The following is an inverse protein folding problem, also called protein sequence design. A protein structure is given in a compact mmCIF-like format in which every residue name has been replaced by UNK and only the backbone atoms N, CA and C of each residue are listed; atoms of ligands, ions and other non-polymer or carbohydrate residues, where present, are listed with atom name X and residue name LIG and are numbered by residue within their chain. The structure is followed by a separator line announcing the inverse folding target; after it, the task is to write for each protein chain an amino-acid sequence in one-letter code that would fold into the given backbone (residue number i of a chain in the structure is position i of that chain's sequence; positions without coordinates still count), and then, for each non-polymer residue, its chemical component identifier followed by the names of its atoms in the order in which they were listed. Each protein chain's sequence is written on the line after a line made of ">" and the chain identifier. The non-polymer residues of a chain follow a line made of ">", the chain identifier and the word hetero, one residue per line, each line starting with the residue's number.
data_IF_428142448943
#
_entry.id   IF_428142448943
#
_cell.length_a   1.000
_cell.length_b   1.000
_cell.length_c   1.000
_cell.angle_alpha   90.00
_cell.angle_beta   90.00
_cell.angle_gamma   90.00
#
_symmetry.space_group_name_H-M   'P 1'
#
loop_
_entity.id
_entity.type
_entity.pdbx_description
1 polymer ?
#
# COMPACT_ATOMS: atom_id res chain seq x y z
N UNK A 1 -33.65 22.23 18.85
CA UNK A 1 -32.62 22.25 19.33
C UNK A 1 -31.85 21.32 19.06
N UNK A 2 -32.59 20.32 18.69
CA UNK A 2 -32.32 18.57 18.52
C UNK A 2 -32.04 18.51 16.94
N UNK A 3 -31.97 19.44 16.26
CA UNK A 3 -31.83 19.68 14.48
C UNK A 3 -30.33 20.39 14.75
N UNK A 4 -30.12 21.46 15.13
CA UNK A 4 -28.95 21.99 14.90
C UNK A 4 -27.55 21.23 15.76
N UNK A 5 -27.72 20.46 16.59
CA UNK A 5 -26.84 19.54 17.27
C UNK A 5 -26.85 18.12 16.16
N UNK A 6 -27.60 17.79 15.49
CA UNK A 6 -26.96 16.77 14.58
C UNK A 6 -26.11 17.40 13.04
N UNK A 7 -26.89 18.71 13.31
CA UNK A 7 -26.01 18.82 11.53
C UNK A 7 -24.47 19.03 11.96
N UNK A 8 -24.30 19.45 13.15
CA UNK A 8 -22.70 19.88 13.61
C UNK A 8 -22.27 18.78 13.82
N UNK A 9 -22.68 17.56 14.23
CA UNK A 9 -22.09 16.22 13.99
C UNK A 9 -21.24 15.95 12.82
N UNK A 10 -22.10 16.00 11.83
CA UNK A 10 -22.20 15.60 10.47
C UNK A 10 -21.55 16.34 9.79
N UNK A 11 -21.63 17.76 9.92
CA UNK A 11 -20.16 18.23 9.29
C UNK A 11 -18.73 17.94 9.72
N UNK A 12 -18.66 17.47 10.96
CA UNK A 12 -17.56 17.38 11.89
C UNK A 12 -16.66 16.46 11.43
N UNK A 13 -17.92 15.57 11.06
CA UNK A 13 -16.96 13.73 10.84
C UNK A 13 -16.74 14.15 8.91
N UNK A 14 -17.32 14.65 8.37
CA UNK A 14 -16.72 15.20 6.84
C UNK A 14 -15.45 16.15 6.81
N UNK A 15 -15.06 16.36 7.88
CA UNK A 15 -13.90 17.32 8.23
C UNK A 15 -12.36 16.79 8.46
N UNK A 16 -13.30 15.43 9.49
CA UNK A 16 -12.07 14.66 9.79
C UNK A 16 -11.11 14.08 8.68
N UNK A 17 -10.04 13.92 8.79
CA UNK A 17 -9.10 12.91 8.19
C UNK A 17 -9.01 12.17 8.72
N UNK A 18 -8.03 10.75 7.47
CA UNK A 18 -8.97 9.48 7.56
C UNK A 18 -8.23 8.95 8.63
N UNK A 19 -7.18 9.38 9.80
CA UNK A 19 -7.07 8.85 10.10
C UNK A 19 -7.82 8.93 11.81
N UNK A 20 -7.94 10.61 11.76
CA UNK A 20 -9.03 10.65 12.95
C UNK A 20 -10.46 10.41 12.87
N UNK A 21 -10.84 9.55 11.97
CA UNK A 21 -11.68 9.00 11.57
C UNK A 21 -11.91 6.96 12.11
N UNK A 22 -10.63 6.61 11.87
CA UNK A 22 -10.81 5.18 10.98
C UNK A 22 -9.62 5.11 12.74
N UNK A 23 -8.54 5.95 13.24
CA UNK A 23 -7.80 5.62 14.51
C UNK A 23 -6.81 4.48 13.88
N UNK A 24 -6.65 3.83 15.31
CA UNK A 24 -5.96 2.47 15.26
C UNK A 24 -6.40 1.61 13.98
N UNK A 25 -5.69 0.91 13.44
CA UNK A 25 -6.42 -0.08 12.41
C UNK A 25 -5.93 -1.62 13.14
N UNK A 26 -7.32 -2.55 12.85
CA UNK A 26 -6.63 -4.31 13.43
C UNK A 26 -7.20 -5.41 12.71
N UNK A 27 -6.49 -6.18 11.93
CA UNK A 27 -7.50 -7.10 11.71
C UNK A 27 -7.84 -8.09 12.88
N UNK A 28 -8.84 -8.44 11.71
CA UNK A 28 -10.37 -9.60 12.82
C UNK A 28 -10.90 -10.25 11.53
N UNK A 29 -10.51 -11.57 11.85
CA UNK A 29 -11.13 -12.86 10.64
C UNK A 29 -10.02 -12.42 9.13
N UNK A 30 -11.09 -12.27 8.06
CA UNK A 30 -10.39 -11.40 6.90
C UNK A 30 -10.62 -10.19 6.82
N UNK A 31 -11.04 -9.38 7.50
CA UNK A 31 -11.33 -8.09 7.69
C UNK A 31 -9.94 -7.27 8.35
N UNK A 32 -10.17 -6.00 7.88
CA UNK A 32 -9.55 -4.98 8.57
C UNK A 32 -10.34 -3.80 9.19
N UNK A 33 -10.20 -3.92 10.38
CA UNK A 33 -11.19 -3.01 11.44
C UNK A 33 -10.42 -1.58 11.51
N UNK A 34 -11.28 -1.01 12.24
CA UNK A 34 -10.98 1.00 12.78
C UNK A 34 -11.18 0.40 14.35
N UNK A 35 -10.88 1.56 14.88
CA UNK A 35 -10.75 2.09 16.54
C UNK A 35 -12.53 1.81 17.15
N UNK A 36 -13.34 1.50 16.04
CA UNK A 36 -14.36 1.83 15.94
C UNK A 36 -15.50 0.06 15.75
N UNK A 37 -14.59 -0.46 15.55
CA UNK A 37 -14.95 -1.87 14.77
C UNK A 37 -15.72 -1.87 13.70
N UNK A 38 -15.28 -1.02 12.72
CA UNK A 38 -16.04 -0.93 11.72
C UNK A 38 -14.74 -1.36 10.64
N UNK A 39 -15.59 -2.36 9.36
CA UNK A 39 -14.80 -2.60 8.07
C UNK A 39 -14.19 -1.39 7.31
N UNK A 40 -12.81 -1.25 7.24
CA UNK A 40 -12.43 -0.09 6.20
C UNK A 40 -11.54 -0.61 5.31
N UNK A 41 -12.25 0.62 4.20
CA UNK A 41 -11.42 0.09 2.86
C UNK A 41 -10.62 1.70 2.76
N UNK A 42 -9.20 1.11 2.64
CA UNK A 42 -8.45 2.19 2.34
C UNK A 42 -7.86 2.28 0.75
N UNK A 43 -8.22 3.14 0.25
CA UNK A 43 -7.62 3.64 -0.97
C UNK A 43 -6.58 5.00 -1.27
N UNK A 44 -5.76 4.22 -2.40
CA UNK A 44 -4.07 5.21 -2.37
C UNK A 44 -3.53 4.43 -3.74
N UNK A 45 -2.38 5.83 -3.68
CA UNK A 45 -1.41 5.88 -4.74
C UNK A 45 -0.59 4.98 -3.80
N UNK A 46 0.46 4.23 -4.92
CA UNK A 46 1.60 4.14 -4.65
C UNK A 46 3.14 4.82 -5.23
N UNK A 47 3.53 5.35 -4.81
CA UNK A 47 5.18 6.40 -5.52
C UNK A 47 5.77 5.22 -6.06
N UNK A 48 6.70 5.66 -7.25
CA UNK A 48 7.60 4.42 -7.79
C UNK A 48 8.91 4.34 -6.36
N UNK A 49 9.68 3.57 -7.32
CA UNK A 49 10.83 3.07 -6.80
C UNK A 49 11.58 4.59 -6.17
N UNK A 50 12.03 4.57 -4.95
CA UNK A 50 12.93 5.19 -4.56
C UNK A 50 13.86 6.10 -5.07
N UNK A 51 14.78 5.15 -5.74
CA UNK A 51 16.25 5.49 -6.79
C UNK A 51 15.98 6.27 -7.89
N UNK A 52 15.00 5.82 -8.17
CA UNK A 52 14.44 6.02 -9.68
C UNK A 52 13.31 7.57 -9.86
N UNK A 53 12.30 7.59 -8.92
CA UNK A 53 11.31 8.55 -8.79
C UNK A 53 11.74 9.23 -7.27
N UNK A 54 12.88 8.96 -6.87
CA UNK A 54 13.01 10.18 -5.89
C UNK A 54 12.67 11.79 -5.67
N UNK A 55 12.63 12.42 -6.89
CA UNK A 55 11.81 13.74 -7.07
C UNK A 55 10.39 13.71 -6.70
N UNK A 56 9.46 12.68 -6.75
CA UNK A 56 8.03 12.40 -6.39
C UNK A 56 7.95 12.61 -4.64
N UNK A 57 9.36 12.28 -3.89
CA UNK A 57 9.67 11.92 -2.76
C UNK A 57 9.11 13.50 -1.47
N UNK A 58 8.01 14.07 -1.74
CA UNK A 58 7.99 15.18 -1.17
C UNK A 58 7.01 15.78 -0.67
N UNK A 59 6.07 16.71 0.11
CA UNK A 59 5.11 17.02 0.49
C UNK A 59 4.09 17.50 -0.35
N UNK A 60 4.69 18.32 -1.33
CA UNK A 60 3.84 18.51 -2.24
C UNK A 60 2.81 17.86 -2.99
N UNK A 61 3.55 16.43 -3.16
CA UNK A 61 3.13 15.03 -3.75
C UNK A 61 1.76 15.13 -2.65
N UNK A 62 2.15 14.49 -1.21
CA UNK A 62 1.07 14.21 -0.72
C UNK A 62 0.00 15.08 -0.63
N UNK A 63 0.16 16.64 -0.58
CA UNK A 63 -0.98 17.52 -0.62
C UNK A 63 -1.95 17.34 -1.92
N UNK A 64 -1.00 17.01 -3.01
CA UNK A 64 -2.03 16.91 -3.90
C UNK A 64 -2.40 16.05 -4.04
N UNK A 65 -1.97 14.42 -3.60
CA UNK A 65 -2.89 13.35 -3.36
C UNK A 65 -4.12 13.29 -2.36
N UNK A 66 -3.81 14.11 -1.18
CA UNK A 66 -4.92 14.11 -0.65
C UNK A 66 -5.78 15.11 -1.20
N UNK A 67 -5.36 16.38 -1.40
CA UNK A 67 -6.76 17.57 -1.63
C UNK A 67 -7.72 17.42 -3.14
N UNK A 68 -6.73 16.76 -4.17
CA UNK A 68 -6.94 16.87 -5.22
C UNK A 68 -7.56 15.39 -5.59
N UNK A 69 -6.87 14.25 -5.54
CA UNK A 69 -7.15 12.58 -6.00
C UNK A 69 -8.19 11.89 -4.69
N UNK A 70 -8.20 12.67 -3.29
CA UNK A 70 -8.69 12.38 -2.24
C UNK A 70 -8.22 10.61 -1.88
N UNK A 71 -6.79 10.54 -2.23
CA UNK A 71 -6.46 9.46 -1.31
C UNK A 71 -6.47 8.99 0.28
N UNK A 72 -6.50 8.12 0.86
CA UNK A 72 -6.76 8.02 2.10
C UNK A 72 -5.75 7.06 3.03
N UNK A 73 -4.74 6.29 1.67
CA UNK A 73 -3.62 5.82 1.99
C UNK A 73 -2.23 6.48 0.81
N UNK A 74 -1.01 6.28 1.33
CA UNK A 74 -0.19 6.65 0.48
C UNK A 74 1.24 5.46 0.68
N UNK A 75 1.17 4.78 -0.96
CA UNK A 75 2.01 3.68 -0.46
C UNK A 75 3.59 4.43 -0.84
N UNK A 76 4.92 3.94 -0.05
CA UNK A 76 6.16 4.96 0.19
C UNK A 76 7.47 3.70 -0.70
N UNK A 77 7.42 2.99 -1.88
CA UNK A 77 8.70 2.23 -2.14
C UNK A 77 9.89 2.45 -1.45
N UNK A 78 10.66 1.83 -0.26
CA UNK A 78 12.20 1.73 0.10
C UNK A 78 12.53 0.68 -1.40
N UNK A 79 12.95 1.79 -2.09
CA UNK A 79 13.78 0.60 -3.08
C UNK A 79 15.28 0.01 -2.68
N UNK A 80 15.34 -1.32 -2.44
CA UNK A 80 16.36 -2.11 -1.82
C UNK A 80 17.68 -2.59 -2.63
N UNK A 81 17.53 -2.77 -3.92
CA UNK A 81 19.03 -2.69 -4.19
C UNK A 81 18.95 -1.51 -5.25
N UNK A 82 20.14 -2.15 -6.72
CA UNK A 82 20.33 -1.22 -7.89
C UNK A 82 20.31 0.15 -7.39
N UNK A 83 21.17 0.63 -6.56
CA UNK A 83 21.57 1.97 -6.39
C UNK A 83 20.28 2.54 -5.45
N UNK A 84 19.54 1.46 -4.35
CA UNK A 84 18.58 1.91 -3.19
C UNK A 84 19.32 1.71 -2.08
N UNK A 85 18.51 1.35 -1.10
CA UNK A 85 19.02 1.19 0.34
C UNK A 85 20.11 0.77 0.82
N UNK A 86 20.36 -0.65 0.08
CA UNK A 86 21.37 -1.37 0.44
C UNK A 86 22.81 -0.66 -0.13
N UNK A 87 22.93 -0.06 -0.85
CA UNK A 87 24.27 0.76 -1.62
C UNK A 87 24.07 2.71 -0.74
N UNK A 88 22.66 2.94 -0.59
CA UNK A 88 22.79 4.61 0.18
C UNK A 88 21.03 4.44 1.52
N UNK A 89 21.92 3.83 2.22
CA UNK A 89 20.46 3.42 3.58
C UNK A 89 20.12 5.27 3.92
N UNK A 90 21.15 6.47 3.92
CA UNK A 90 20.53 6.95 4.30
C UNK A 90 20.27 8.00 3.41
N UNK A 91 20.60 7.75 2.44
CA UNK A 91 19.81 8.54 1.32
C UNK A 91 17.87 8.14 1.44
N UNK A 92 17.95 7.02 0.46
CA UNK A 92 16.86 6.14 0.32
C UNK A 92 15.81 6.27 1.71
N UNK A 93 16.76 6.39 3.10
CA UNK A 93 15.54 6.35 3.92
C UNK A 93 15.10 7.55 4.14
N UNK A 94 16.18 8.93 4.28
CA UNK A 94 15.39 10.18 4.39
C UNK A 94 14.15 10.31 3.07
N UNK A 95 14.36 10.22 2.30
CA UNK A 95 13.24 9.90 1.05
C UNK A 95 11.95 9.76 1.76
N UNK A 96 11.94 7.96 1.91
CA UNK A 96 10.80 7.79 2.61
C UNK A 96 10.25 8.19 4.01
N UNK A 97 11.03 9.04 4.52
CA UNK A 97 10.49 9.21 5.98
C UNK A 97 10.30 11.22 5.45
N UNK A 98 10.40 11.71 4.40
CA UNK A 98 9.50 12.63 3.77
C UNK A 98 8.42 12.78 3.57
N UNK A 99 8.34 11.53 3.39
CA UNK A 99 6.90 11.38 2.95
C UNK A 99 6.10 10.70 4.06
N UNK A 100 6.21 9.97 4.99
CA UNK A 100 5.93 9.15 5.83
C UNK A 100 5.46 10.86 7.04
N UNK A 101 6.31 11.41 7.06
CA UNK A 101 6.36 12.61 7.76
C UNK A 101 5.00 13.78 6.99
N UNK A 102 5.21 13.73 5.93
CA UNK A 102 3.86 14.66 5.50
C UNK A 102 2.80 14.19 5.51
N UNK A 103 2.32 12.34 5.64
CA UNK A 103 1.25 11.87 5.72
C UNK A 103 1.09 11.67 6.78
N UNK A 104 1.32 11.91 7.82
CA UNK A 104 1.10 12.18 9.01
C UNK A 104 0.54 13.31 9.83
N UNK A 105 1.25 14.29 9.12
CA UNK A 105 1.21 15.89 9.07
C UNK A 105 -0.28 16.15 8.31
N UNK A 106 -1.02 15.24 7.45
CA UNK A 106 -2.28 15.28 6.46
C UNK A 106 -2.98 14.01 7.01
N UNK A 107 -2.77 13.39 8.07
CA UNK A 107 -3.78 12.51 8.70
C UNK A 107 -4.36 11.39 7.38
N UNK A 108 -3.71 11.09 6.86
CA UNK A 108 -3.78 9.71 5.97
C UNK A 108 -3.00 8.80 6.01
N UNK A 109 -3.49 7.41 5.75
CA UNK A 109 -2.50 5.79 6.76
C UNK A 109 -1.16 6.29 5.30
N UNK A 110 0.01 5.39 5.60
CA UNK A 110 1.02 5.43 4.86
C UNK A 110 1.59 3.75 4.92
N UNK A 111 2.08 3.26 3.88
CA UNK A 111 2.25 1.92 3.30
C UNK A 111 4.21 2.64 3.26
N UNK A 112 4.56 1.94 4.24
CA UNK A 112 6.25 1.82 4.45
C UNK A 112 6.75 0.42 3.68
N UNK A 113 7.04 0.82 2.13
CA UNK A 113 7.48 -0.75 2.15
C UNK A 113 8.80 -1.45 1.78
N UNK A 114 9.36 -2.69 2.13
CA UNK A 114 10.45 -3.26 1.77
C UNK A 114 10.56 -3.47 0.40
N UNK A 115 11.23 -2.81 -0.62
CA UNK A 115 10.66 -2.75 -2.26
C UNK A 115 11.68 -3.38 -2.66
N UNK A 116 11.80 -5.35 -2.71
CA UNK A 116 13.03 -5.62 -2.95
C UNK A 116 12.38 -7.07 -3.79
N UNK A 117 12.72 -7.94 -4.72
CA UNK A 117 12.49 -9.39 -5.36
C UNK A 117 13.42 -10.27 -4.30
N UNK A 118 14.25 -9.85 -3.50
CA UNK A 118 15.36 -10.47 -3.19
C UNK A 118 15.16 -10.53 -1.63
N UNK A 119 15.19 -11.33 -0.85
CA UNK A 119 15.50 -11.56 0.37
C UNK A 119 16.55 -10.67 1.40
N UNK A 120 16.53 -9.91 2.04
CA UNK A 120 17.26 -9.52 2.72
C UNK A 120 16.99 -9.29 4.55
N UNK A 121 16.73 -9.88 5.26
CA UNK A 121 15.88 -10.35 5.98
C UNK A 121 16.81 -9.24 7.21
N UNK A 122 17.70 -9.30 7.24
CA UNK A 122 18.87 -8.97 8.49
C UNK A 122 19.08 -7.19 8.50
N UNK A 123 19.15 -6.82 6.92
CA UNK A 123 18.69 -5.33 6.73
C UNK A 123 16.98 -4.89 7.18
N UNK A 124 16.25 -5.97 6.15
CA UNK A 124 14.96 -5.43 6.73
C UNK A 124 14.29 -5.17 8.46
N UNK A 125 15.00 -6.30 8.86
CA UNK A 125 14.56 -5.97 10.46
C UNK A 125 15.43 -5.18 11.22
N UNK A 126 16.61 -4.83 10.54
CA UNK A 126 17.21 -3.61 11.36
C UNK A 126 16.45 -2.06 10.86
N UNK A 127 16.07 -2.11 9.45
CA UNK A 127 15.63 -0.93 9.42
C UNK A 127 13.77 -0.92 9.76
N UNK A 128 13.29 -1.82 9.86
CA UNK A 128 11.34 -1.66 10.45
C UNK A 128 11.69 -1.78 11.75
N UNK A 129 12.61 -2.33 12.52
CA UNK A 129 13.05 -2.21 14.34
C UNK A 129 13.59 -0.39 14.43
N UNK A 130 13.98 0.72 13.77
CA UNK A 130 14.31 1.33 13.55
C UNK A 130 12.74 2.24 13.40
N UNK A 131 12.30 2.19 12.15
CA UNK A 131 11.47 2.69 11.59
C UNK A 131 10.18 2.65 13.42
N UNK A 132 9.86 1.24 13.62
CA UNK A 132 8.70 1.20 14.76
C UNK A 132 9.63 1.91 16.07
N UNK A 133 10.78 2.08 16.08
CA UNK A 133 11.30 2.54 17.36
C UNK A 133 10.30 3.55 17.72
N UNK A 134 10.35 5.21 15.84
CA UNK A 134 10.63 6.01 16.12
C UNK A 134 9.28 6.52 15.12
N UNK A 135 8.50 5.71 14.82
CA UNK A 135 7.43 6.52 13.88
C UNK A 135 6.01 5.64 14.28
N UNK A 136 6.23 4.15 15.14
CA UNK A 136 5.26 3.32 15.41
C UNK A 136 4.41 3.91 16.36
N UNK A 137 4.36 4.92 17.27
CA UNK A 137 3.54 5.34 18.26
C UNK A 137 2.17 6.01 16.95
N UNK A 138 2.29 6.19 15.69
CA UNK A 138 1.37 6.73 15.17
C UNK A 138 0.44 5.69 14.43
N UNK A 139 -0.82 5.78 14.72
CA UNK A 139 -1.79 4.52 13.70
C UNK A 139 -1.83 5.07 12.45
N UNK A 140 -1.16 5.50 11.57
CA UNK A 140 -0.88 5.86 10.72
C UNK A 140 -0.01 4.98 9.80
N UNK A 141 0.87 4.37 10.33
CA UNK A 141 1.92 3.65 9.67
C UNK A 141 1.49 2.14 9.36
N UNK A 142 1.71 2.12 8.56
CA UNK A 142 1.62 0.04 7.92
C UNK A 142 2.57 0.11 7.71
N UNK A 143 3.20 -0.96 8.03
CA UNK A 143 4.61 -2.03 7.54
C UNK A 143 4.61 -3.09 6.41
N UNK A 144 4.96 -2.98 5.29
CA UNK A 144 4.75 -3.94 4.30
C UNK A 144 6.25 -4.60 4.33
N UNK A 145 6.87 -5.64 4.87
CA UNK A 145 7.72 -6.57 5.42
C UNK A 145 8.58 -6.86 3.76
N UNK A 146 8.00 -7.21 2.75
CA UNK A 146 8.45 -7.34 1.34
C UNK A 146 7.90 -7.34 0.02
N UNK A 147 8.12 -6.56 -0.84
CA UNK A 147 6.83 -6.09 -1.60
C UNK A 147 6.45 -7.47 -2.85
N UNK A 148 7.87 -8.23 -2.92
CA UNK A 148 7.38 -9.30 -3.93
C UNK A 148 8.30 -10.44 -4.45
N UNK A 149 8.64 -11.26 -3.00
CA UNK A 149 9.14 -12.41 -3.20
C UNK A 149 8.75 -13.01 -4.72
N UNK A 150 10.19 -13.48 -5.16
CA UNK A 150 9.61 -14.30 -6.72
C UNK A 150 9.26 -15.84 -6.39
N UNK A 151 8.59 -16.37 -7.66
CA UNK A 151 8.37 -17.18 -7.85
C UNK A 151 9.50 -18.61 -7.10
N UNK A 152 10.69 -18.21 -7.44
CA UNK A 152 11.23 -19.28 -6.53
C UNK A 152 12.17 -19.16 -4.94
N UNK A 153 11.31 -18.31 -4.32
CA UNK A 153 11.03 -18.02 -2.91
C UNK A 153 10.10 -19.06 -2.69
N UNK A 154 10.81 -19.99 -2.01
CA UNK A 154 9.16 -20.99 -1.63
C UNK A 154 9.16 -20.21 0.11
N UNK A 155 6.81 -20.42 0.16
CA UNK A 155 7.14 -20.13 1.39
C UNK A 155 7.60 -20.13 3.04
N UNK A 156 7.28 -21.75 2.78
CA UNK A 156 7.90 -22.49 4.47
C UNK A 156 9.05 -22.03 4.76
N UNK A 157 10.29 -21.88 3.79
CA UNK A 157 11.47 -22.39 4.01
C UNK A 157 12.23 -20.77 3.58
N UNK A 158 11.99 -20.03 2.93
CA UNK A 158 12.47 -18.67 3.18
C UNK A 158 11.10 -17.44 3.23
N UNK A 159 9.72 -17.53 2.96
CA UNK A 159 9.46 -15.95 2.24
C UNK A 159 8.61 -16.20 4.05
N UNK A 160 8.00 -17.17 4.96
CA UNK A 160 7.59 -17.53 6.33
C UNK A 160 8.80 -16.89 6.82
N UNK A 161 9.91 -17.52 7.13
CA UNK A 161 11.02 -16.90 8.28
C UNK A 161 11.47 -15.55 8.39
N UNK A 162 11.90 -15.65 6.78
CA UNK A 162 11.79 -13.74 6.55
C UNK A 162 10.97 -13.11 7.01
N UNK A 163 9.36 -13.20 7.15
CA UNK A 163 8.61 -12.53 8.11
C UNK A 163 8.56 -12.92 9.33
N UNK A 164 8.53 -13.78 9.88
CA UNK A 164 8.68 -13.84 11.25
C UNK A 164 9.80 -13.23 12.02
N UNK A 165 10.97 -12.97 11.21
CA UNK A 165 12.47 -12.42 11.88
C UNK A 165 11.66 -11.25 11.65
N UNK A 166 11.43 -10.50 10.90
CA UNK A 166 10.79 -9.14 10.38
C UNK A 166 9.81 -8.52 11.40
N UNK A 167 8.58 -9.19 11.39
CA UNK A 167 7.79 -9.21 12.31
C UNK A 167 8.17 -9.06 13.74
N UNK A 168 9.11 -9.99 14.18
CA UNK A 168 9.51 -10.15 15.84
C UNK A 168 10.40 -8.73 15.89
N UNK A 169 11.24 -7.80 14.90
CA UNK A 169 11.50 -6.81 15.18
C UNK A 169 11.13 -5.45 15.22
N UNK A 170 9.76 -5.45 14.52
CA UNK A 170 8.79 -4.44 14.23
C UNK A 170 8.28 -4.52 16.06
N UNK A 171 7.58 -6.14 16.36
CA UNK A 171 6.60 -6.24 17.35
C UNK A 171 7.45 -5.75 18.73
N UNK A 172 8.85 -5.63 18.76
CA UNK A 172 10.10 -4.95 19.73
C UNK A 172 9.09 -3.72 20.06
N UNK A 173 9.20 -2.82 19.33
CA UNK A 173 8.87 -1.38 19.67
C UNK A 173 7.28 -1.19 18.87
N UNK A 174 6.74 -2.17 18.17
CA UNK A 174 4.97 -1.45 17.87
C UNK A 174 4.59 -2.33 18.13
N UNK A 175 3.91 -2.82 18.89
CA UNK A 175 2.69 -3.82 19.15
C UNK A 175 1.23 -3.89 18.20
N UNK A 176 1.01 -2.45 17.84
CA UNK A 176 -0.21 -2.36 17.59
C UNK A 176 -0.43 -2.18 16.01
N UNK A 177 0.68 -1.76 15.32
CA UNK A 177 0.19 -1.47 13.99
C UNK A 177 0.05 -2.40 12.78
N UNK A 178 -0.41 -1.89 12.09
CA UNK A 178 -0.70 -3.05 10.76
C UNK A 178 0.71 -3.90 10.01
N UNK A 179 0.93 -4.93 9.79
CA UNK A 179 1.83 -5.12 8.75
C UNK A 179 1.54 -6.25 7.73
N UNK A 180 2.06 -5.70 6.80
CA UNK A 180 1.30 -6.57 5.58
C UNK A 180 2.98 -7.14 4.93
N UNK A 181 2.12 -8.42 4.50
CA UNK A 181 3.11 -9.56 4.34
C UNK A 181 3.36 -10.14 2.65
N UNK A 182 4.21 -9.56 2.46
CA UNK A 182 4.47 -10.25 0.95
C UNK A 182 4.42 -11.99 0.45
N UNK A 183 3.50 -12.13 -0.62
CA UNK A 183 3.37 -13.65 -0.35
C UNK A 183 4.62 -14.38 -1.71
N UNK A 184 4.51 -15.64 -1.82
CA UNK A 184 5.56 -15.67 -3.66
C UNK A 184 4.82 -15.28 -4.85
N UNK A 185 5.69 -15.70 -5.54
CA UNK A 185 5.16 -15.37 -6.96
C UNK A 185 4.54 -13.76 -7.31
N UNK A 186 5.57 -13.13 -6.94
CA UNK A 186 4.90 -11.36 -7.06
C UNK A 186 4.02 -11.11 -6.34
N UNK A 187 4.02 -11.78 -4.70
CA UNK A 187 2.37 -11.10 -4.21
C UNK A 187 1.16 -11.77 -4.99
N UNK A 188 1.18 -12.93 -5.44
CA UNK A 188 0.22 -13.44 -5.82
C UNK A 188 -0.19 -14.56 -5.04
N UNK A 189 0.46 -15.67 -4.33
CA UNK A 189 0.26 -17.01 -3.56
C UNK A 189 -0.20 -16.90 -2.53
N UNK A 190 -1.66 -15.68 -2.07
CA UNK A 190 -1.69 -15.84 -1.00
C UNK A 190 -2.80 -17.03 0.02
N UNK A 191 -2.74 -17.80 -1.16
CA UNK A 191 -3.51 -18.92 -0.52
C UNK A 191 -2.62 -20.12 -0.06
N UNK A 192 -1.45 -19.73 -0.57
CA UNK A 192 -0.36 -20.75 -0.18
C UNK A 192 0.21 -20.27 1.30
N UNK A 193 0.20 -18.76 1.43
CA UNK A 193 0.39 -18.47 2.83
C UNK A 193 -0.62 -18.28 3.64
N UNK A 194 -2.27 -18.09 3.72
CA UNK A 194 -3.18 -18.60 4.01
C UNK A 194 -3.20 -20.10 4.44
N UNK A 195 -2.67 -21.07 3.79
CA UNK A 195 -2.44 -22.66 4.95
C UNK A 195 -1.41 -22.77 5.68
N UNK A 196 -0.70 -21.70 5.62
CA UNK A 196 0.40 -21.37 6.69
C UNK A 196 0.74 -20.76 7.26
N UNK A 197 -0.32 -19.74 8.07
CA UNK A 197 0.09 -18.38 7.98
C UNK A 197 1.15 -17.98 9.09
N UNK A 198 1.68 -16.76 8.81
CA UNK A 198 2.70 -16.31 10.35
C UNK A 198 1.91 -15.63 11.39
N UNK A 199 2.55 -16.57 12.44
CA UNK A 199 2.20 -16.19 14.03
C UNK A 199 1.93 -14.86 14.20
N UNK A 200 1.19 -14.56 14.32
CA UNK A 200 1.07 -12.80 15.35
C UNK A 200 0.05 -12.36 15.20
N UNK A 201 -0.57 -11.10 15.45
CA UNK A 201 -1.57 -10.14 15.20
C UNK A 201 -1.41 -9.05 14.52
N UNK A 202 -2.71 -8.52 13.89
CA UNK A 202 -2.61 -7.25 12.89
C UNK A 202 -1.36 -7.62 11.93
N UNK A 203 -1.57 -9.25 11.17
CA UNK A 203 -1.33 -9.33 10.10
C UNK A 203 -1.86 -9.53 8.71
N UNK A 204 -1.47 -8.95 7.54
CA UNK A 204 -2.29 -9.15 6.76
C UNK A 204 -1.13 -9.57 5.56
N UNK A 205 -1.92 -10.35 4.51
CA UNK A 205 -1.16 -10.84 3.22
C UNK A 205 -1.25 -9.91 2.17
N UNK A 206 -0.01 -9.63 1.64
CA UNK A 206 -0.52 -8.89 0.19
C UNK A 206 -1.00 -9.40 -1.05
N UNK A 207 -1.17 -8.79 -2.10
CA UNK A 207 -2.23 -9.17 -3.02
C UNK A 207 -1.61 -8.26 -3.85
N UNK A 208 -0.63 -8.59 -5.18
CA UNK A 208 -0.85 -7.83 -6.47
C UNK A 208 -1.00 -8.33 -7.27
N UNK A 209 -2.20 -7.85 -8.45
CA UNK A 209 -2.24 -7.80 -9.68
C UNK A 209 -2.03 -6.43 -10.52
N UNK A 210 -1.86 -6.80 -11.75
CA UNK A 210 -1.87 -6.15 -12.78
C UNK A 210 -3.40 -6.62 -13.79
N UNK A 211 -3.98 -5.64 -14.19
CA UNK A 211 -5.23 -5.87 -14.72
C UNK A 211 -5.28 -6.91 -15.69
N UNK A 212 -4.11 -6.26 -17.08
CA UNK A 212 -4.01 -6.84 -18.64
C UNK A 212 -3.39 -8.17 -18.01
N UNK A 213 -2.71 -8.79 -17.24
CA UNK A 213 -2.39 -10.39 -16.87
C UNK A 213 -2.81 -11.03 -15.87
N UNK A 214 -3.85 -10.55 -15.08
CA UNK A 214 -4.35 -11.53 -14.06
C UNK A 214 -5.79 -10.73 -13.97
N UNK A 215 -6.16 -12.31 -13.94
CA UNK A 215 -8.23 -12.64 -14.19
C UNK A 215 -8.32 -13.32 -13.20
N UNK A 216 -9.53 -13.94 -13.85
CA UNK A 216 -10.44 -14.99 -12.24
C UNK A 216 -9.56 -15.99 -11.47
N UNK A 217 -8.42 -16.52 -12.44
CA UNK A 217 -7.44 -17.42 -11.33
C UNK A 217 -7.05 -17.15 -10.46
N UNK A 218 -6.50 -15.47 -10.34
CA UNK A 218 -6.18 -14.99 -8.82
C UNK A 218 -6.88 -14.60 -8.19
N UNK A 219 -8.50 -14.05 -8.49
CA UNK A 219 -9.25 -13.68 -7.50
C UNK A 219 -9.75 -14.81 -6.89
N UNK A 220 -9.78 -16.35 -7.99
CA UNK A 220 -10.32 -17.09 -6.73
C UNK A 220 -8.98 -17.55 -6.11
N UNK A 221 -7.91 -17.53 -6.07
CA UNK A 221 -6.86 -17.67 -5.35
C UNK A 221 -7.29 -16.44 -3.73
N UNK A 222 -7.36 -15.26 -4.52
CA UNK A 222 -8.19 -14.34 -3.02
C UNK A 222 -8.90 -15.19 -1.82
N UNK A 223 -10.05 -15.32 -3.40
CA UNK A 223 -11.47 -15.98 -2.49
C UNK A 223 -10.62 -17.06 -0.98
N UNK A 224 -10.03 -18.10 -1.80
CA UNK A 224 -9.42 -19.20 -1.05
C UNK A 224 -8.61 -19.40 0.00
N UNK A 225 -7.98 -17.49 0.17
CA UNK A 225 -6.68 -16.85 0.72
C UNK A 225 -8.11 -16.65 2.50
N UNK A 226 -9.19 -16.34 1.57
CA UNK A 226 -10.13 -15.26 2.66
C UNK A 226 -10.64 -16.40 3.05
N UNK A 227 -11.34 -17.57 2.21
CA UNK A 227 -11.73 -18.71 3.30
C UNK A 227 -10.78 -19.54 4.19
N UNK A 228 -9.64 -19.25 3.96
CA UNK A 228 -8.59 -20.10 4.93
C UNK A 228 -8.80 -19.21 6.25
N UNK A 229 -9.64 -17.86 6.50
CA UNK A 229 -9.31 -17.02 7.29
C UNK A 229 -8.14 -16.34 7.38
N UNK A 230 -7.65 -15.60 6.10
CA UNK A 230 -6.81 -14.89 5.66
C UNK A 230 -7.35 -13.21 5.71
N UNK A 231 -6.68 -12.39 6.19
CA UNK A 231 -7.01 -10.68 6.20
C UNK A 231 -5.84 -10.46 4.87
N UNK A 232 -6.37 -9.89 3.51
CA UNK A 232 -5.87 -9.59 2.71
C UNK A 232 -5.77 -8.01 2.25
N UNK A 233 -4.48 -7.66 1.57
CA UNK A 233 -3.87 -6.08 1.64
C UNK A 233 -3.51 -6.18 -0.33
N UNK A 234 -4.49 -5.43 -0.63
CA UNK A 234 -3.82 -5.20 -2.50
C UNK A 234 -2.73 -3.73 -2.56
N UNK A 235 -1.96 -3.93 -1.63
CA UNK A 235 -0.65 -2.65 -1.67
C UNK A 235 -0.06 -2.29 -2.89
N UNK A 236 0.18 -3.24 -3.94
CA UNK A 236 0.22 -2.41 -5.46
C UNK A 236 -1.17 -3.01 -6.17
N UNK A 237 -1.46 -2.84 -7.27
CA UNK A 237 -2.32 -2.73 -8.50
C UNK A 237 -1.95 -2.12 -9.50
N UNK A 238 -1.85 -2.53 -10.63
CA UNK A 238 -1.63 -1.69 -12.11
C UNK A 238 -3.12 -1.91 -12.94
N UNK A 239 -3.40 -1.07 -13.75
CA UNK A 239 -4.12 -0.92 -15.29
C UNK A 239 -3.46 -1.66 -16.56
N UNK A 240 -2.33 -2.36 -16.05
CA UNK A 240 -1.71 -2.70 -17.38
C UNK A 240 -1.39 -4.14 -17.63
N UNK A 241 -0.26 -4.58 -18.42
CA UNK A 241 -0.03 -5.58 -18.38
C UNK A 241 1.10 -6.12 -16.72
N UNK A 242 1.83 -7.25 -16.06
CA UNK A 242 2.40 -6.88 -15.19
C UNK A 242 3.88 -6.17 -15.85
N UNK A 243 4.51 -6.20 -17.02
CA UNK A 243 5.60 -5.75 -17.15
C UNK A 243 5.37 -3.87 -17.03
N UNK A 244 4.19 -3.22 -17.08
CA UNK A 244 3.86 -2.01 -16.67
C UNK A 244 3.46 -1.52 -18.18
N UNK A 245 3.82 -1.96 -18.89
CA UNK A 245 3.26 -1.85 -20.21
C UNK A 245 1.99 -2.32 -20.73
N UNK A 246 2.54 -1.97 -22.37
CA UNK A 246 1.36 -3.14 -23.49
C UNK A 246 0.05 -2.20 -23.44
N UNK A 247 -0.60 -1.27 -22.82
CA UNK A 247 -1.79 -0.36 -22.85
C UNK A 247 -2.52 -0.80 -21.60
N UNK A 248 -3.70 0.13 -21.85
CA UNK A 248 -4.09 0.00 -20.23
C UNK A 248 -5.88 -0.84 -20.40
N UNK A 249 -6.35 -1.37 -19.33
CA UNK A 249 -7.50 -2.46 -18.94
C UNK A 249 -8.21 -2.12 -18.12
N UNK A 250 -9.30 -0.90 -18.64
CA UNK A 250 -9.97 -0.48 -17.72
C UNK A 250 -11.11 -1.49 -17.44
N UNK A 251 -11.76 -1.95 -18.18
CA UNK A 251 -12.71 -3.21 -17.79
C UNK A 251 -12.11 -4.11 -17.08
N UNK A 252 -11.35 -4.79 -17.37
CA UNK A 252 -10.70 -6.33 -16.36
C UNK A 252 -10.23 -4.92 -14.60
N UNK A 253 -9.98 -4.08 -15.20
CA UNK A 253 -9.70 -2.83 -13.54
C UNK A 253 -11.08 -2.95 -12.86
N UNK A 254 -11.79 -2.84 -13.32
CA UNK A 254 -13.45 -2.13 -13.02
C UNK A 254 -13.90 -3.65 -12.33
N UNK A 255 -13.37 -5.12 -12.88
CA UNK A 255 -14.16 -6.07 -12.49
C UNK A 255 -12.81 -6.44 -11.57
N UNK A 256 -11.89 -6.34 -10.94
CA UNK A 256 -10.17 -6.03 -10.07
C UNK A 256 -11.69 -5.10 -8.95
N UNK A 257 -11.82 -4.32 -9.09
CA UNK A 257 -11.97 -2.82 -8.13
C UNK A 257 -13.49 -3.23 -7.29
N UNK A 258 -14.76 -3.77 -8.78
CA UNK A 258 -15.99 -4.47 -7.68
C UNK A 258 -15.43 -5.50 -6.91
N UNK A 259 -14.53 -6.72 -7.07
CA UNK A 259 -14.29 -7.63 -5.76
C UNK A 259 -13.83 -6.92 -4.96
N UNK A 260 -12.83 -5.84 -5.09
CA UNK A 260 -11.83 -5.22 -3.73
C UNK A 260 -13.03 -4.39 -3.39
N UNK A 261 -14.21 -4.13 -3.59
CA UNK A 261 -15.30 -3.23 -3.76
C UNK A 261 -16.09 -4.29 -2.30
N UNK A 262 -16.46 -5.27 -2.79
CA UNK A 262 -17.49 -6.63 -2.61
C UNK A 262 -16.89 -6.92 -0.59
N UNK A 263 -15.19 -7.25 -0.83
CA UNK A 263 -14.98 -7.66 0.34
C UNK A 263 -14.08 -6.75 1.31
N UNK A 264 -14.19 -5.41 0.85
CA UNK A 264 -14.08 -4.53 1.83
C UNK A 264 -12.45 -3.86 1.62
N UNK A 265 -11.60 -4.60 0.71
CA UNK A 265 -10.04 -4.92 0.25
C UNK A 265 -9.13 -3.54 0.41
N UNK A 266 -8.34 -2.93 1.41
CA UNK A 266 -7.76 -1.75 1.04
C UNK A 266 -6.73 -2.07 -0.20
N UNK A 267 -6.61 -1.21 -1.26
CA UNK A 267 -5.47 -1.09 -1.81
C UNK A 267 -4.53 0.56 -2.19
N UNK A 268 -3.67 0.31 -3.06
CA UNK A 268 -2.90 1.75 -3.63
C UNK A 268 -2.72 0.97 -4.89
N UNK A 269 -2.73 1.96 -5.60
CA UNK A 269 -2.24 1.75 -7.60
C UNK A 269 -0.63 2.11 -7.81
N UNK A 270 -0.31 1.46 -8.41
CA UNK A 270 1.40 1.28 -8.93
C UNK A 270 0.75 2.22 -10.49
N UNK A 271 1.57 3.56 -10.50
CA UNK A 271 2.10 4.40 -9.56
C UNK A 271 1.98 5.77 -10.33
N UNK A 272 2.23 7.12 -9.25
CA UNK A 272 2.52 8.10 -9.49
C UNK A 272 3.80 8.19 -9.40
N UNK A 273 3.79 8.61 -11.20
CA UNK A 273 5.37 8.62 -11.98
C UNK A 273 5.08 9.32 -13.16
N UNK A 274 6.09 9.71 -13.80
CA UNK A 274 5.90 10.14 -15.28
C UNK A 274 6.88 9.46 -16.40
N UNK A 275 7.26 8.09 -15.58
CA UNK A 275 7.45 7.37 -16.75
C UNK A 275 7.14 6.98 -17.92
N UNK A 276 7.05 6.40 -19.24
CA UNK A 276 7.03 6.31 -20.85
C UNK A 276 6.03 4.81 -20.41
N UNK A 277 5.34 4.37 -19.68
CA UNK A 277 4.87 2.97 -19.22
C UNK A 277 3.37 3.53 -18.58
N UNK A 278 2.41 2.43 -19.35
CA UNK A 278 0.91 2.27 -18.99
C UNK A 278 0.52 2.35 -18.30
N UNK A 279 1.30 1.95 -16.87
CA UNK A 279 0.97 2.07 -15.32
C UNK A 279 0.92 2.85 -14.68
N UNK A 280 1.93 4.14 -15.27
CA UNK A 280 2.12 5.64 -14.45
C UNK A 280 0.86 6.32 -14.66
N UNK A 281 0.54 6.76 -13.98
CA UNK A 281 0.03 8.34 -13.51
C UNK A 281 0.13 9.02 -14.55
N UNK A 282 1.10 9.79 -14.65
CA UNK A 282 1.85 10.83 -15.17
C UNK A 282 2.26 10.81 -16.44
N UNK A 283 1.99 11.64 -17.47
CA UNK A 283 2.69 11.47 -18.62
C UNK A 283 3.98 12.35 -18.44
N UNK A 284 5.07 11.51 -19.53
CA UNK A 284 6.44 12.21 -19.39
C UNK A 284 6.77 13.67 -19.25
N UNK A 285 7.40 14.37 -18.50
CA UNK A 285 8.32 15.58 -18.51
C UNK A 285 7.04 15.90 -17.15
N UNK A 286 6.14 15.48 -16.71
CA UNK A 286 5.03 15.96 -15.70
C UNK A 286 6.09 16.69 -14.28
N UNK A 287 5.65 17.81 -13.78
CA UNK A 287 6.45 18.31 -12.49
C UNK A 287 6.23 17.18 -11.32
N UNK A 288 7.52 17.13 -10.70
CA UNK A 288 7.18 16.06 -9.54
C UNK A 288 6.79 16.52 -8.59
N UNK A 289 5.64 17.76 -8.69
CA UNK A 289 5.33 18.40 -7.58
C UNK A 289 4.23 18.77 -8.35
N UNK A 290 2.79 18.60 -7.25
CA UNK A 290 1.10 18.82 -8.01
C UNK A 290 1.46 20.19 -7.53
N UNK A 291 -0.43 20.46 -8.48
CA UNK A 291 -1.04 20.34 -8.67
C UNK A 291 -0.76 19.88 -10.23
N UNK A 292 -1.70 18.17 -10.36
CA UNK A 292 -1.35 17.50 -11.86
C UNK A 292 -2.29 18.62 -12.99
N UNK A 293 -2.70 19.22 -13.94
CA UNK A 293 -3.59 19.50 -14.87
C UNK A 293 -4.46 18.40 -15.75
N UNK A 294 -5.50 18.04 -15.93
CA UNK A 294 -5.96 16.85 -16.15
C UNK A 294 -4.92 16.52 -17.86
N UNK A 295 -4.37 17.12 -18.48
CA UNK A 295 -3.55 16.89 -19.77
C UNK A 295 -1.98 16.16 -19.42
N UNK A 296 -1.88 16.16 -17.83
CA UNK A 296 -0.81 15.59 -17.86
C UNK A 296 -0.92 13.77 -16.86
N UNK A 297 -2.43 14.18 -17.17
CA UNK A 297 -2.89 12.61 -16.60
C UNK A 297 -2.40 11.92 -17.65
N UNK A 298 -2.17 10.49 -17.59
CA UNK A 298 -2.24 9.29 -18.61
C UNK A 298 -3.88 8.45 -18.37
N UNK A 299 -4.01 8.11 -19.79
CA UNK A 299 -5.71 7.16 -19.37
C UNK A 299 -5.90 6.19 -17.81
N UNK A 300 -4.18 5.50 -17.69
CA UNK A 300 -4.59 5.20 -16.16
C UNK A 300 -4.65 6.11 -15.35
N UNK A 301 -4.11 7.07 -15.38
CA UNK A 301 -4.34 8.38 -14.32
C UNK A 301 -5.46 8.94 -13.89
N UNK A 302 -5.98 9.04 -14.96
CA UNK A 302 -7.45 9.62 -15.00
C UNK A 302 -8.41 8.71 -14.34
N UNK A 303 -8.53 7.37 -14.79
CA UNK A 303 -9.33 6.22 -14.30
C UNK A 303 -9.28 6.38 -12.85
N UNK A 304 -7.98 6.12 -12.47
CA UNK A 304 -7.45 5.77 -11.15
C UNK A 304 -8.03 6.94 -10.06
N UNK A 305 -7.61 8.39 -10.97
CA UNK A 305 -8.44 9.57 -9.62
C UNK A 305 -9.83 9.51 -9.85
N UNK A 306 -10.59 9.11 -10.50
CA UNK A 306 -11.86 8.55 -10.74
C UNK A 306 -12.29 8.04 -9.67
N UNK A 307 -11.83 6.66 -9.41
CA UNK A 307 -11.57 5.60 -8.70
C UNK A 307 -11.55 5.81 -6.94
N UNK A 308 -10.57 6.65 -6.78
CA UNK A 308 -10.51 7.70 -5.21
C UNK A 308 -11.50 8.80 -5.27
N UNK A 309 -12.00 9.05 -5.85
CA UNK A 309 -13.03 10.21 -5.57
C UNK A 309 -14.00 9.58 -5.25
N UNK A 310 -14.57 8.35 -5.49
CA UNK A 310 -15.77 7.45 -5.23
C UNK A 310 -16.18 7.69 -3.71
#
# INVERSE_FOLDING_TARGET
>A
LAGLLALSATSQELLATPVERHGQLRVQGTQILDQHDQPVQLRGMSLFWSQWGGAFFNPDVVDTLVDDWGVTLIRVPLAVHRGGYMEHPEREKAKVMTVVDAAIARGVYVIVDWHAHEPEPEAAAAFFADLAQTHGHHPHLIYETWNEPLNTHGWAKVVKPYHERVVAAIREHDPDNLIVLGTPTWSQDVDVAAADPVAGTNLAYTLHFYAGSHGQALIDKARRAMEQGAALFVSEWGTSMANGGDGVFLDESRTWLDFLDEHQLSWANWSLFDKDESSCALRPGSSPRGPWPEDRLTASGRFVREQLQK
#
